data_IF_765209646983
#
_entry.id   IF_765209646983
#
_cell.length_a   1.000
_cell.length_b   1.000
_cell.length_c   1.000
_cell.angle_alpha   90.00
_cell.angle_beta   90.00
_cell.angle_gamma   90.00
#
_symmetry.space_group_name_H-M   'P 1'
#
loop_
_entity.id
_entity.type
_entity.pdbx_description
1 polymer ?
#
# COMPACT_ATOMS: atom_id res chain seq x y z
N UNK A 1 -30.38 -6.10 10.91
CA UNK A 1 -30.38 -4.90 10.47
C UNK A 1 -29.60 -4.49 9.55
N UNK A 2 -29.96 -4.02 8.10
CA UNK A 2 -29.67 -4.12 6.97
C UNK A 2 -28.82 -2.86 6.50
N UNK A 3 -27.20 -3.29 6.51
CA UNK A 3 -26.51 -1.97 6.46
C UNK A 3 -26.85 -0.88 5.12
N UNK A 4 -27.14 0.29 5.30
CA UNK A 4 -27.79 1.22 3.95
C UNK A 4 -27.05 1.21 3.10
N UNK A 5 -26.44 0.32 2.02
CA UNK A 5 -25.90 1.38 1.12
C UNK A 5 -26.37 2.02 0.12
N UNK A 6 -26.16 3.34 1.12
CA UNK A 6 -26.33 4.45 0.16
C UNK A 6 -25.74 5.08 -1.04
N UNK A 7 -25.95 5.37 -1.98
CA UNK A 7 -25.05 5.49 -3.29
C UNK A 7 -24.23 6.94 -3.08
N UNK A 8 -23.30 6.86 -2.89
CA UNK A 8 -22.64 8.40 -2.51
C UNK A 8 -23.62 9.80 -3.36
N UNK A 9 -23.40 10.73 -2.43
CA UNK A 9 -24.11 12.07 -3.04
C UNK A 9 -23.12 12.47 -4.02
N UNK A 10 -23.53 12.61 -5.29
CA UNK A 10 -23.16 13.30 -6.12
C UNK A 10 -21.78 14.30 -6.34
N UNK A 11 -22.08 15.26 -4.89
CA UNK A 11 -21.12 15.88 -4.60
C UNK A 11 -19.70 15.52 -3.75
N UNK A 12 -20.11 13.85 -3.01
CA UNK A 12 -19.39 13.06 -2.22
C UNK A 12 -18.26 12.37 -3.99
N UNK A 13 -18.67 12.45 -4.95
CA UNK A 13 -18.19 11.41 -6.23
C UNK A 13 -17.53 12.38 -6.98
N UNK A 14 -17.74 13.96 -7.17
CA UNK A 14 -16.94 14.81 -7.25
C UNK A 14 -15.78 15.39 -6.27
N UNK A 15 -16.32 14.96 -5.16
CA UNK A 15 -15.11 15.35 -4.15
C UNK A 15 -13.98 14.32 -4.79
N UNK A 16 -14.32 12.87 -4.36
CA UNK A 16 -13.52 11.89 -4.59
C UNK A 16 -12.47 11.74 -6.08
N UNK A 17 -13.30 11.88 -6.97
CA UNK A 17 -12.84 12.43 -8.56
C UNK A 17 -11.80 13.55 -8.47
N UNK A 18 -12.20 14.59 -7.51
CA UNK A 18 -11.03 15.74 -7.78
C UNK A 18 -9.53 14.95 -6.59
N UNK A 19 -9.91 14.76 -5.54
CA UNK A 19 -9.33 14.09 -4.56
C UNK A 19 -7.75 13.26 -5.55
N UNK A 20 -8.90 12.16 -6.31
CA UNK A 20 -8.10 11.35 -6.77
C UNK A 20 -7.41 11.71 -7.94
N UNK A 21 -7.58 13.00 -8.35
CA UNK A 21 -6.68 13.48 -9.98
C UNK A 21 -5.34 14.04 -8.85
N UNK A 22 -5.71 15.13 -7.76
CA UNK A 22 -4.63 15.32 -7.19
C UNK A 22 -3.63 14.45 -6.42
N UNK A 23 -3.87 13.22 -5.79
CA UNK A 23 -2.80 12.12 -5.91
C UNK A 23 -2.41 11.15 -7.27
N UNK A 24 -2.53 11.45 -8.28
CA UNK A 24 -2.43 10.92 -9.06
C UNK A 24 -1.31 12.14 -10.12
N UNK A 25 -1.54 13.81 -9.70
CA UNK A 25 -0.41 14.28 -10.05
C UNK A 25 0.44 14.42 -9.39
N UNK A 26 0.82 13.92 -7.96
CA UNK A 26 1.50 14.23 -7.00
C UNK A 26 2.38 12.94 -6.95
N UNK A 27 1.59 11.56 -7.59
CA UNK A 27 2.54 10.35 -7.60
C UNK A 27 3.27 10.75 -9.44
N UNK A 28 2.80 11.24 -10.12
CA UNK A 28 3.14 11.58 -11.89
C UNK A 28 4.68 12.88 -11.67
N UNK A 29 4.39 13.23 -10.46
CA UNK A 29 6.04 14.21 -9.80
C UNK A 29 6.69 13.77 -9.72
N UNK A 30 6.56 12.63 -8.35
CA UNK A 30 7.54 11.86 -7.69
C UNK A 30 8.21 11.01 -8.67
N UNK A 31 7.92 10.69 -10.01
CA UNK A 31 8.29 10.17 -10.67
C UNK A 31 9.66 10.94 -12.27
N UNK A 32 8.98 12.40 -11.70
CA UNK A 32 9.63 13.29 -12.11
C UNK A 32 10.68 14.20 -11.81
N UNK A 33 10.40 14.17 -10.54
CA UNK A 33 11.23 15.51 -9.61
C UNK A 33 12.11 14.41 -8.43
N UNK A 34 13.04 15.64 -8.26
CA UNK A 34 13.39 14.64 -6.86
C UNK A 34 12.40 15.07 -5.71
N UNK A 35 11.56 14.47 -4.79
CA UNK A 35 11.09 14.08 -3.71
C UNK A 35 10.63 15.58 -3.11
N UNK A 36 12.17 16.34 -2.58
CA UNK A 36 12.09 17.22 -1.52
C UNK A 36 11.60 18.70 -1.64
N UNK A 37 11.73 18.42 -3.68
CA UNK A 37 11.30 20.08 -4.00
C UNK A 37 9.80 20.01 -4.71
N UNK A 38 8.90 18.82 -4.42
CA UNK A 38 7.77 18.98 -4.51
C UNK A 38 6.48 19.94 -3.90
N UNK A 39 6.46 20.72 -4.26
CA UNK A 39 5.53 21.69 -3.76
C UNK A 39 3.89 21.59 -4.22
N UNK A 40 3.45 22.36 -2.77
CA UNK A 40 1.55 22.23 -2.96
C UNK A 40 1.47 22.98 -4.28
N UNK A 41 2.23 24.15 -5.03
CA UNK A 41 1.74 24.80 -5.86
C UNK A 41 1.66 23.60 -7.18
N UNK A 42 3.22 23.45 -7.74
CA UNK A 42 3.48 22.50 -8.56
C UNK A 42 2.18 21.24 -8.91
N UNK A 43 2.20 20.64 -7.67
CA UNK A 43 0.62 19.39 -7.45
C UNK A 43 -0.67 20.45 -7.92
N UNK A 44 -0.85 21.01 -7.53
CA UNK A 44 -2.33 21.90 -8.22
C UNK A 44 -2.00 22.12 -9.44
N UNK A 45 -0.97 22.57 -9.56
CA UNK A 45 -1.12 23.04 -11.68
C UNK A 45 -0.91 21.89 -12.04
N UNK A 46 -0.21 20.78 -11.25
CA UNK A 46 -0.71 19.29 -12.48
C UNK A 46 -1.36 18.86 -12.57
N UNK A 47 -2.66 18.92 -11.38
CA UNK A 47 -3.85 18.09 -10.82
C UNK A 47 -4.69 19.62 -11.89
N UNK A 48 -4.41 20.53 -12.47
CA UNK A 48 -5.33 21.50 -13.17
C UNK A 48 -6.35 21.89 -12.22
N UNK A 49 -6.04 21.94 -10.98
CA UNK A 49 -6.99 22.86 -10.21
C UNK A 49 -6.16 23.83 -8.82
N UNK A 50 -6.88 24.62 -8.41
CA UNK A 50 -6.20 26.06 -8.03
C UNK A 50 -5.61 25.76 -6.42
N UNK A 51 -4.85 26.55 -5.91
CA UNK A 51 -4.45 25.84 -4.84
C UNK A 51 -5.11 26.17 -3.57
N UNK A 52 -6.05 27.10 -4.13
CA UNK A 52 -7.17 27.07 -2.81
C UNK A 52 -7.76 26.08 -2.74
N UNK A 53 -8.38 25.17 -3.80
CA UNK A 53 -9.42 24.27 -4.19
C UNK A 53 -8.24 23.20 -3.49
N UNK A 54 -6.76 22.64 -3.73
CA UNK A 54 -6.02 21.75 -3.03
C UNK A 54 -5.79 21.95 -1.80
N UNK A 55 -6.00 22.99 -1.34
CA UNK A 55 -6.15 22.99 0.46
C UNK A 55 -7.27 22.81 1.27
N UNK A 56 -8.39 22.72 0.10
CA UNK A 56 -9.67 22.71 0.83
C UNK A 56 -9.74 20.68 0.92
N UNK A 57 -8.81 20.75 -0.21
CA UNK A 57 -9.16 18.59 0.28
C UNK A 57 -8.18 18.20 0.85
N UNK A 58 -7.26 18.84 1.06
CA UNK A 58 -5.78 18.45 1.08
C UNK A 58 -4.92 19.85 2.30
N UNK A 59 -5.43 19.91 3.57
CA UNK A 59 -5.23 21.28 4.54
C UNK A 59 -3.62 21.55 4.68
N UNK A 60 -3.09 19.67 4.60
CA UNK A 60 -1.28 20.30 4.52
C UNK A 60 -0.76 19.06 4.01
N UNK A 61 0.21 19.25 3.30
CA UNK A 61 1.06 18.32 2.97
C UNK A 61 1.17 16.99 3.03
N UNK A 62 0.93 16.92 4.51
CA UNK A 62 1.43 15.61 5.34
C UNK A 62 -0.26 15.07 5.05
N UNK A 63 -1.10 15.62 4.79
CA UNK A 63 -2.30 15.43 4.24
C UNK A 63 -2.64 14.43 2.86
N UNK A 64 -2.35 15.40 2.21
CA UNK A 64 -1.67 15.20 0.59
C UNK A 64 -0.81 13.33 0.48
N UNK A 65 0.26 13.64 1.08
CA UNK A 65 0.57 11.94 1.63
C UNK A 65 0.18 11.07 2.18
N UNK A 66 -0.25 10.98 3.22
CA UNK A 66 -0.84 9.95 3.64
C UNK A 66 -2.13 9.75 2.37
N UNK A 67 -2.79 10.60 2.21
CA UNK A 67 -3.31 10.44 0.89
C UNK A 67 -2.71 9.51 -0.49
N UNK A 68 -1.35 10.03 -0.45
CA UNK A 68 -1.16 8.75 -1.55
C UNK A 68 -0.57 7.54 -1.09
N UNK A 69 -0.34 7.46 0.57
CA UNK A 69 -0.32 5.87 0.72
C UNK A 69 -0.96 4.95 0.61
N UNK A 70 -2.26 5.39 1.11
CA UNK A 70 -3.14 5.27 0.47
C UNK A 70 -3.59 4.69 -0.99
N UNK A 71 -3.33 5.42 -1.68
CA UNK A 71 -3.46 5.22 -3.15
C UNK A 71 -2.61 3.95 -3.78
N UNK A 72 -1.44 4.39 -3.23
CA UNK A 72 -0.30 3.53 -3.53
C UNK A 72 -0.65 1.99 -3.26
N UNK A 73 -1.06 1.82 -1.67
CA UNK A 73 -1.74 0.57 -0.91
C UNK A 73 -3.11 0.06 -2.07
N UNK A 74 -4.01 0.63 -1.99
CA UNK A 74 -5.57 0.49 -3.05
C UNK A 74 -4.97 0.35 -4.61
N UNK A 75 -3.58 0.68 -4.99
CA UNK A 75 -3.56 0.10 -6.78
C UNK A 75 -2.65 -1.37 -6.74
N UNK A 76 -1.45 -1.14 -5.43
CA UNK A 76 -1.00 -2.79 -5.47
C UNK A 76 -1.81 -3.71 -4.95
N UNK A 77 -2.60 -3.09 -4.26
CA UNK A 77 -3.32 -4.28 -3.58
C UNK A 77 -5.15 -4.60 -4.27
N UNK A 78 -5.24 -4.14 -5.66
CA UNK A 78 -6.25 -3.83 -6.38
C UNK A 78 -6.70 -4.99 -6.97
N UNK A 79 -7.97 -5.94 -6.12
CA UNK A 79 -8.73 -7.37 -7.02
C UNK A 79 -7.92 -8.21 -6.07
N UNK A 80 -6.99 -8.10 -5.22
CA UNK A 80 -6.38 -9.69 -4.56
C UNK A 80 -7.15 -9.29 -3.29
N UNK A 81 -7.86 -10.94 -3.14
CA UNK A 81 -8.36 -11.10 -1.79
C UNK A 81 -7.47 -12.96 -1.85
N UNK A 82 -7.00 -12.96 -1.05
CA UNK A 82 -5.93 -13.99 -0.73
C UNK A 82 -7.04 -15.13 0.34
N UNK A 83 -7.22 -16.00 0.02
CA UNK A 83 -7.74 -17.12 1.10
C UNK A 83 -7.10 -18.24 1.87
N UNK A 84 -5.95 -18.33 1.15
CA UNK A 84 -4.85 -19.35 1.62
C UNK A 84 -3.82 -19.01 1.46
N UNK A 85 -3.06 -19.42 2.55
CA UNK A 85 -1.12 -19.20 2.18
C UNK A 85 -0.89 -19.15 0.80
N UNK A 86 -1.49 -20.54 -0.10
CA UNK A 86 -1.03 -20.83 -1.80
C UNK A 86 -1.69 -19.17 -2.31
N UNK A 87 -2.42 -18.68 -2.01
CA UNK A 87 -3.19 -17.39 -2.57
C UNK A 87 -2.33 -16.02 -2.34
N UNK A 88 -1.48 -16.32 -1.09
CA UNK A 88 -1.22 -15.20 -0.51
C UNK A 88 0.39 -15.09 -1.33
N UNK A 89 0.86 -16.39 -1.57
CA UNK A 89 2.39 -16.72 -2.00
C UNK A 89 1.88 -16.28 -3.95
N UNK A 90 1.06 -16.17 -4.46
CA UNK A 90 0.37 -16.13 -5.74
C UNK A 90 0.48 -14.15 -5.74
N UNK A 91 -0.51 -13.87 -4.69
CA UNK A 91 -0.82 -12.45 -4.56
C UNK A 91 0.32 -11.47 -4.39
N UNK A 92 1.50 -12.25 -3.79
CA UNK A 92 2.51 -11.52 -3.39
C UNK A 92 3.36 -11.23 -4.82
N UNK A 93 3.80 -12.16 -6.07
CA UNK A 93 3.89 -11.80 -7.33
C UNK A 93 3.62 -10.24 -7.98
N UNK A 94 2.04 -10.50 -7.70
CA UNK A 94 1.32 -9.14 -8.36
C UNK A 94 1.39 -7.82 -7.44
N UNK A 95 1.68 -7.68 -6.24
CA UNK A 95 2.16 -6.87 -5.52
C UNK A 95 3.27 -5.93 -5.74
N UNK A 96 4.36 -7.42 -5.88
CA UNK A 96 5.67 -7.03 -6.03
C UNK A 96 5.60 -6.04 -7.56
N UNK A 97 5.48 -6.84 -8.96
CA UNK A 97 5.10 -6.66 -10.12
C UNK A 97 4.69 -5.25 -10.20
N UNK A 98 3.58 -4.87 -9.61
CA UNK A 98 2.32 -3.47 -8.98
C UNK A 98 3.51 -2.35 -8.93
N UNK A 99 4.29 -2.70 -7.79
CA UNK A 99 4.70 -1.93 -6.85
C UNK A 99 6.35 -1.62 -7.76
N UNK A 100 7.16 -2.80 -8.66
CA UNK A 100 7.80 -1.99 -9.60
C UNK A 100 7.24 -0.87 -10.20
N UNK A 101 6.23 -0.91 -10.68
CA UNK A 101 5.84 0.25 -12.02
C UNK A 101 5.52 1.24 -11.04
N UNK A 102 5.55 1.19 -9.87
CA UNK A 102 5.46 2.38 -8.96
C UNK A 102 6.63 2.82 -7.98
N UNK A 103 7.80 2.79 -8.26
CA UNK A 103 9.09 2.18 -7.78
C UNK A 103 9.35 3.42 -6.94
N UNK A 104 9.21 4.84 -7.58
CA UNK A 104 9.53 5.73 -6.91
C UNK A 104 8.87 6.32 -5.65
N UNK A 105 7.09 6.33 -6.23
CA UNK A 105 6.14 6.00 -5.41
C UNK A 105 6.39 5.36 -3.94
N UNK A 106 6.26 4.31 -4.21
CA UNK A 106 6.72 3.06 -2.79
C UNK A 106 8.18 4.07 -2.30
N UNK A 107 9.45 3.88 -2.79
CA UNK A 107 10.66 4.56 -2.42
C UNK A 107 10.37 6.00 -1.17
N UNK A 108 9.43 6.83 -1.97
CA UNK A 108 9.13 8.15 -1.50
C UNK A 108 8.40 7.98 -0.63
N UNK A 109 7.40 6.80 -0.28
CA UNK A 109 6.23 6.48 1.07
C UNK A 109 7.18 6.10 2.46
N UNK A 110 7.91 5.18 1.44
CA UNK A 110 8.67 4.70 2.85
C UNK A 110 9.87 5.74 3.27
N UNK A 111 10.52 6.71 2.72
CA UNK A 111 11.22 8.03 2.99
C UNK A 111 10.24 8.62 4.07
N UNK A 112 9.36 8.93 3.13
CA UNK A 112 8.72 10.08 4.26
C UNK A 112 7.73 9.41 5.29
N UNK A 113 7.84 7.71 5.74
CA UNK A 113 6.91 7.86 6.86
C UNK A 113 8.10 8.04 8.37
N UNK A 114 7.72 9.38 8.32
CA UNK A 114 8.09 9.13 10.00
C UNK A 114 7.21 8.74 10.62
N UNK A 115 7.72 7.52 11.61
CA UNK A 115 6.41 6.67 12.46
C UNK A 115 5.68 7.33 13.10
N UNK A 116 6.10 8.31 13.53
CA UNK A 116 5.44 9.54 14.72
C UNK A 116 4.51 10.42 13.57
N UNK A 117 4.23 10.18 12.58
CA UNK A 117 4.23 11.53 11.77
C UNK A 117 2.68 10.48 10.88
N UNK A 118 3.49 10.07 9.83
CA UNK A 118 2.16 9.31 9.14
C UNK A 118 1.80 7.76 9.57
N UNK A 119 0.07 7.96 9.78
CA UNK A 119 -0.54 7.18 10.41
C UNK A 119 -0.49 5.69 9.15
N UNK A 120 -0.31 4.58 9.80
CA UNK A 120 -0.14 3.35 8.76
C UNK A 120 -1.91 2.52 8.57
N UNK A 121 -2.34 3.51 7.74
CA UNK A 121 -3.82 3.42 7.84
C UNK A 121 -4.12 1.84 7.28
N UNK A 122 -3.27 1.15 6.66
CA UNK A 122 -3.18 0.04 6.11
C UNK A 122 -2.85 -1.38 6.47
N UNK A 123 -2.09 -0.96 8.06
CA UNK A 123 -1.54 -2.28 8.34
C UNK A 123 -3.05 -3.06 9.40
N UNK A 124 -3.68 -2.63 9.84
CA UNK A 124 -4.84 -3.48 9.99
C UNK A 124 -5.78 -4.04 9.72
N UNK A 125 -6.52 -3.57 8.35
CA UNK A 125 -6.59 -3.97 6.76
C UNK A 125 -5.81 -5.10 6.67
N UNK A 126 -4.69 -4.91 6.01
CA UNK A 126 -3.73 -6.06 5.69
C UNK A 126 -3.42 -7.25 6.92
N UNK A 127 -3.35 -7.10 8.18
CA UNK A 127 -2.99 -8.13 9.15
C UNK A 127 -4.69 -8.88 9.16
N UNK A 128 -5.80 -8.37 8.94
CA UNK A 128 -7.56 -9.06 8.72
C UNK A 128 -7.18 -9.66 7.60
N UNK A 129 -6.65 -9.00 6.29
CA UNK A 129 -6.57 -10.03 5.12
C UNK A 129 -5.37 -11.79 5.25
N UNK A 130 -4.49 -11.54 6.18
CA UNK A 130 -3.92 -12.03 6.23
C UNK A 130 -4.16 -13.30 7.57
N UNK A 131 -5.04 -12.75 8.03
CA UNK A 131 -5.40 -13.63 9.56
C UNK A 131 -6.71 -14.51 8.77
N UNK A 132 -7.18 -14.06 7.27
CA UNK A 132 -8.28 -14.88 6.59
C UNK A 132 -7.41 -15.66 5.71
N UNK A 133 -6.83 -15.42 4.93
CA UNK A 133 -5.71 -16.08 4.29
C UNK A 133 -4.82 -17.38 4.54
N UNK A 134 -4.49 -17.33 5.91
CA UNK A 134 -3.77 -18.40 7.13
C UNK A 134 -4.84 -19.01 7.73
N UNK A 135 -6.16 -18.37 8.37
CA UNK A 135 -7.45 -19.38 8.24
C UNK A 135 -6.75 -20.07 9.78
N UNK A 136 -7.39 -21.39 10.12
CA UNK A 136 -7.49 -21.38 11.85
C UNK A 136 -5.91 -21.15 12.39
N UNK A 137 -4.63 -21.61 11.39
CA UNK A 137 -3.60 -21.05 11.92
C UNK A 137 -3.21 -19.57 12.46
N UNK A 138 -3.57 -18.77 12.25
CA UNK A 138 -3.83 -16.95 12.41
C UNK A 138 -5.09 -16.92 13.78
N UNK A 139 -5.85 -18.18 14.21
CA UNK A 139 -6.72 -18.06 15.24
C UNK A 139 -6.49 -18.31 16.55
N UNK A 140 -5.40 -18.67 16.71
CA UNK A 140 -4.49 -18.55 18.22
C UNK A 140 -3.69 -17.48 18.73
N UNK A 141 -4.37 -17.30 19.38
CA UNK A 141 -3.33 -16.35 20.07
C UNK A 141 -2.07 -16.84 21.08
N UNK A 142 -1.12 -17.39 20.16
CA UNK A 142 -0.43 -18.02 20.75
C UNK A 142 0.97 -16.99 20.13
N UNK A 143 2.32 -16.93 20.80
CA UNK A 143 3.12 -16.02 20.37
C UNK A 143 3.63 -16.83 18.71
N UNK A 144 3.24 -17.75 18.17
CA UNK A 144 3.39 -18.45 16.81
C UNK A 144 2.73 -17.75 15.85
N UNK A 145 1.51 -17.59 16.25
CA UNK A 145 0.66 -16.83 15.53
C UNK A 145 1.25 -15.30 15.24
N UNK A 146 1.70 -14.77 16.06
CA UNK A 146 2.15 -13.11 16.08
C UNK A 146 3.30 -13.01 15.32
N UNK A 147 4.16 -14.21 15.33
CA UNK A 147 5.33 -14.15 14.81
C UNK A 147 5.22 -14.93 13.12
N UNK A 148 4.38 -15.29 12.72
CA UNK A 148 3.75 -15.62 11.18
C UNK A 148 2.95 -14.61 10.93
N UNK A 149 2.54 -13.78 11.26
CA UNK A 149 1.61 -12.41 11.26
C UNK A 149 2.56 -11.42 10.75
N UNK A 150 3.44 -10.98 11.86
CA UNK A 150 4.46 -10.45 11.68
C UNK A 150 5.44 -10.38 10.36
N UNK A 151 5.78 -11.80 10.41
CA UNK A 151 6.59 -11.99 9.13
C UNK A 151 6.17 -11.74 8.16
N UNK A 152 5.10 -13.04 7.52
CA UNK A 152 3.87 -12.15 6.24
C UNK A 152 3.72 -10.94 6.32
N UNK A 153 3.59 -10.60 7.18
CA UNK A 153 3.28 -8.80 6.97
C UNK A 153 4.13 -8.31 5.97
N UNK A 154 5.41 -8.41 6.56
CA UNK A 154 7.04 -7.81 5.71
C UNK A 154 7.17 -8.50 4.25
N UNK A 155 6.97 -9.96 4.57
CA UNK A 155 7.14 -10.59 3.42
C UNK A 155 6.36 -10.08 2.05
N UNK A 156 5.35 -9.97 2.13
CA UNK A 156 3.85 -9.31 1.37
C UNK A 156 3.93 -7.45 1.31
N UNK A 157 5.06 -7.29 1.47
CA UNK A 157 5.11 -5.66 1.86
C UNK A 157 6.22 -5.28 0.46
N UNK A 158 6.02 -4.12 -0.13
CA UNK A 158 6.56 -3.42 -1.03
C UNK A 158 8.11 -3.22 -0.73
N UNK A 159 8.13 -3.21 0.34
CA UNK A 159 9.87 -2.87 1.23
C UNK A 159 10.75 -3.85 1.45
N UNK A 160 10.06 -5.33 1.43
CA UNK A 160 10.55 -6.42 1.12
C UNK A 160 11.48 -6.46 0.02
N UNK A 161 10.31 -6.54 -1.09
CA UNK A 161 10.65 -6.36 -2.66
C UNK A 161 11.47 -5.52 -2.86
N UNK A 162 12.01 -4.29 -2.15
CA UNK A 162 13.09 -2.64 -2.69
C UNK A 162 13.95 -3.78 -1.75
N UNK A 163 14.01 -3.88 -0.67
CA UNK A 163 15.57 -4.18 0.13
C UNK A 163 16.31 -5.95 -1.24
N UNK A 164 15.59 -6.39 -1.39
CA UNK A 164 16.45 -7.81 -2.38
C UNK A 164 16.48 -7.22 -3.53
N UNK A 165 15.78 -6.04 -4.11
CA UNK A 165 16.33 -5.41 -5.56
C UNK A 165 17.55 -4.62 -5.04
N UNK A 166 17.37 -3.73 -4.35
CA UNK A 166 18.70 -2.88 -3.76
C UNK A 166 19.94 -3.59 -3.17
N UNK A 167 19.71 -4.89 -2.18
CA UNK A 167 20.86 -5.34 -1.93
C UNK A 167 21.48 -6.62 -2.38
N UNK A 168 20.43 -7.55 -3.10
CA UNK A 168 20.87 -8.30 -3.80
C UNK A 168 20.45 -8.65 -5.23
N UNK A 169 19.97 -7.08 -5.83
CA UNK A 169 19.67 -7.17 -7.48
C UNK A 169 18.64 -7.84 -7.64
N UNK A 170 17.73 -8.29 -6.80
CA UNK A 170 16.44 -9.27 -7.43
C UNK A 170 15.47 -8.99 -8.53
N UNK A 171 15.31 -9.32 -9.37
CA UNK A 171 14.05 -9.11 -10.06
C UNK A 171 12.80 -9.26 -9.19
N UNK A 172 11.61 -8.72 -9.35
CA UNK A 172 10.34 -8.55 -9.21
C UNK A 172 9.28 -10.08 -8.79
N UNK A 173 10.29 -10.74 -9.52
CA UNK A 173 9.86 -12.19 -10.23
C UNK A 173 10.47 -13.26 -9.18
N UNK A 174 12.04 -12.91 -9.35
CA UNK A 174 12.45 -13.73 -8.32
C UNK A 174 12.35 -13.35 -6.69
N UNK A 175 12.37 -12.26 -6.24
CA UNK A 175 11.91 -11.93 -5.12
C UNK A 175 10.18 -12.36 -4.58
N UNK A 176 9.78 -12.25 -5.18
CA UNK A 176 8.12 -13.06 -5.02
C UNK A 176 7.96 -14.89 -5.16
N UNK A 177 9.18 -14.89 -5.70
CA UNK A 177 9.05 -16.69 -5.65
C UNK A 177 10.23 -16.74 -4.69
N UNK A 178 10.79 -16.40 -3.70
CA UNK A 178 11.61 -16.10 -2.55
C UNK A 178 10.75 -15.84 -1.45
N UNK A 179 9.74 -14.76 -1.43
CA UNK A 179 9.21 -14.41 -0.32
C UNK A 179 7.42 -15.73 -0.55
N UNK A 180 7.01 -16.48 -1.42
CA UNK A 180 6.11 -16.98 -1.54
C UNK A 180 6.38 -18.39 -1.30
N UNK A 181 8.16 -18.76 -1.46
CA UNK A 181 8.33 -19.84 -0.58
C UNK A 181 8.17 -20.07 0.82
N UNK A 182 8.66 -18.80 0.97
CA UNK A 182 9.14 -18.16 2.92
C UNK A 182 7.32 -18.44 3.75
N UNK A 183 6.49 -18.17 2.86
CA UNK A 183 5.11 -17.91 3.09
C UNK A 183 4.57 -19.53 3.46
N UNK A 184 4.74 -19.88 2.25
CA UNK A 184 4.43 -21.45 2.27
C UNK A 184 4.55 -22.41 3.71
N UNK A 185 6.44 -22.08 3.79
CA UNK A 185 6.63 -22.96 4.20
C UNK A 185 6.59 -22.20 6.01
N UNK A 186 6.30 -21.32 6.30
CA UNK A 186 5.87 -20.69 7.68
C UNK A 186 4.44 -21.31 8.16
N UNK A 187 3.95 -20.90 6.97
CA UNK A 187 2.43 -21.77 6.83
C UNK A 187 2.26 -23.27 7.22
N UNK A 188 3.60 -24.08 6.61
CA UNK A 188 3.23 -25.34 6.66
C UNK A 188 3.63 -25.85 7.73
N UNK A 189 5.18 -25.23 9.07
CA UNK A 189 5.61 -25.09 9.74
C UNK A 189 4.46 -24.73 11.67
N UNK A 190 3.53 -23.94 10.85
CA UNK A 190 2.70 -23.63 12.25
C UNK A 190 1.56 -24.43 12.39
N UNK A 191 1.32 -25.56 11.86
CA UNK A 191 0.83 -26.68 11.66
C UNK A 191 0.59 -27.25 13.00
#
# INVERSE_FOLDING_TARGET
MAADTSRPSLRQAQRAVTEQRIIEALAALIDQEHPLEISMAAVAKRAGVSEPTLYRHFPTKRDLFAALAGYQFRTVAAGLAPASADDLAAAVHTVFQRSAGMENVVRWTLAATDPERVPRPNVQARLAMLRTALGDQAGRDDGTTQFLLRTVLLLTSPMAWLYWKDYLGLEPADAAATAGWAIKTLAGAAR
#
